data_IF_948470770578
#
_entry.id   IF_948470770578
#
_cell.length_a   1.000
_cell.length_b   1.000
_cell.length_c   1.000
_cell.angle_alpha   90.00
_cell.angle_beta   90.00
_cell.angle_gamma   90.00
#
_symmetry.space_group_name_H-M   'P 1'
#
loop_
_entity.id
_entity.type
_entity.pdbx_description
1 polymer ?
#
# COMPACT_ATOMS: atom_id res chain seq x y z
N UNK A 1 9.18 -0.49 6.30
CA UNK A 1 8.70 -0.44 7.17
C UNK A 1 7.38 -1.02 6.80
N UNK A 2 7.08 -2.25 7.82
CA UNK A 2 5.95 -2.72 7.64
C UNK A 2 4.60 -1.98 8.19
N UNK A 3 3.78 -1.37 7.52
CA UNK A 3 2.43 -0.61 7.49
C UNK A 3 2.12 -1.69 8.89
N UNK A 4 1.64 -1.03 10.20
CA UNK A 4 1.35 -2.02 11.04
C UNK A 4 -0.54 -2.47 10.41
N UNK A 5 -0.73 -3.60 10.56
CA UNK A 5 -1.85 -3.91 10.24
C UNK A 5 -3.11 -3.67 10.49
N UNK A 6 -3.24 -3.22 11.82
CA UNK A 6 -3.74 -2.52 13.15
C UNK A 6 -4.56 -1.04 12.55
N UNK A 7 -2.74 -0.28 12.30
CA UNK A 7 -2.80 1.03 11.80
C UNK A 7 -4.28 1.42 10.71
N UNK A 8 -4.36 0.36 9.45
CA UNK A 8 -5.04 0.49 8.15
C UNK A 8 -6.16 -0.02 8.88
N UNK A 9 -6.63 -1.34 9.81
CA UNK A 9 -7.83 -1.45 10.20
C UNK A 9 -8.75 -0.25 11.15
N UNK A 10 -7.80 0.50 11.87
CA UNK A 10 -8.41 1.60 12.30
C UNK A 10 -8.74 2.70 11.77
N UNK A 11 -7.95 2.94 10.24
CA UNK A 11 -8.30 4.30 9.55
C UNK A 11 -9.44 3.65 8.60
N UNK A 12 -9.86 2.87 8.43
CA UNK A 12 -10.30 2.39 7.24
C UNK A 12 -12.27 2.73 7.64
N UNK A 13 -12.89 2.03 8.41
CA UNK A 13 -14.04 3.17 9.30
C UNK A 13 -14.03 4.41 8.77
N UNK A 14 -12.87 5.21 9.10
CA UNK A 14 -13.39 6.66 8.76
C UNK A 14 -13.38 6.80 7.35
N UNK A 15 -12.20 6.38 6.75
CA UNK A 15 -12.20 6.61 5.27
C UNK A 15 -13.45 6.25 4.38
N UNK A 16 -14.19 4.66 4.90
CA UNK A 16 -15.54 4.67 4.05
C UNK A 16 -16.46 5.20 4.56
N UNK A 17 -16.66 6.00 5.41
CA UNK A 17 -17.40 7.15 6.09
C UNK A 17 -17.22 8.28 5.21
N UNK A 18 -16.15 8.73 4.98
CA UNK A 18 -16.15 10.27 4.16
C UNK A 18 -16.11 9.36 3.12
N UNK A 19 -15.50 8.48 2.10
CA UNK A 19 -16.34 8.58 1.00
C UNK A 19 -17.78 8.38 0.35
N UNK A 20 -18.35 7.52 1.27
CA UNK A 20 -19.66 7.52 1.48
C UNK A 20 -20.16 8.82 1.30
N UNK A 21 -19.92 9.92 2.36
CA UNK A 21 -20.07 11.53 2.53
C UNK A 21 -20.27 12.40 0.88
N UNK A 22 -18.95 12.61 0.67
CA UNK A 22 -17.99 13.05 -0.37
C UNK A 22 -19.14 12.61 -1.25
N UNK A 23 -19.62 11.15 -1.93
CA UNK A 23 -20.49 11.46 -2.44
C UNK A 23 -22.14 11.61 -2.46
N UNK A 24 -22.55 12.25 -1.12
CA UNK A 24 -23.84 12.22 -0.66
C UNK A 24 -24.20 11.15 -0.80
N UNK A 25 -23.97 10.00 -0.62
CA UNK A 25 -24.79 8.94 -0.30
C UNK A 25 -25.36 8.47 1.13
N UNK A 26 -26.60 8.14 1.52
CA UNK A 26 -27.20 7.75 2.51
C UNK A 26 -26.22 6.22 2.78
N UNK A 27 -26.42 5.54 4.02
CA UNK A 27 -25.76 4.03 4.33
C UNK A 27 -27.29 2.73 3.53
N UNK A 28 -28.31 3.75 3.42
CA UNK A 28 -29.24 2.91 2.54
C UNK A 28 -29.08 2.99 0.81
N UNK A 29 -28.06 3.93 0.40
CA UNK A 29 -28.36 3.98 -0.87
C UNK A 29 -26.55 3.15 -0.95
N UNK A 30 -25.84 3.35 -0.36
CA UNK A 30 -24.08 2.59 -0.18
C UNK A 30 -24.64 0.85 -0.20
N UNK A 31 -25.76 0.18 0.54
CA UNK A 31 -26.21 -0.95 0.92
C UNK A 31 -27.00 -1.38 -0.08
N UNK A 32 -28.05 -0.70 -1.05
CA UNK A 32 -28.50 -1.08 -2.21
C UNK A 32 -27.33 -1.70 -3.22
N UNK A 33 -26.36 -0.53 -3.33
CA UNK A 33 -25.56 -0.41 -4.22
C UNK A 33 -24.39 -1.45 -4.15
N UNK A 34 -23.40 -1.58 -2.82
CA UNK A 34 -22.96 -3.06 -2.64
C UNK A 34 -23.24 -4.05 -2.37
N UNK A 35 -24.42 -4.37 -2.31
CA UNK A 35 -25.24 -5.43 -1.79
C UNK A 35 -24.92 -5.84 0.08
N UNK A 36 -24.30 -4.85 0.55
CA UNK A 36 -23.77 -4.96 1.78
C UNK A 36 -25.24 -4.42 2.98
N UNK A 37 -25.92 -5.05 3.47
CA UNK A 37 -27.05 -4.62 4.94
C UNK A 37 -26.32 -3.48 5.23
N UNK A 38 -27.26 -2.90 5.50
CA UNK A 38 -27.32 -1.15 5.99
C UNK A 38 -26.61 -0.93 7.27
N UNK A 39 -27.08 -2.00 8.03
CA UNK A 39 -26.06 -2.22 9.55
C UNK A 39 -25.01 -2.62 9.30
N UNK A 40 -24.54 -3.14 8.69
CA UNK A 40 -23.16 -3.83 8.17
C UNK A 40 -22.71 -2.85 8.47
N UNK A 41 -22.72 -1.69 6.66
CA UNK A 41 -21.99 -0.94 6.59
C UNK A 41 -22.19 0.34 7.79
N UNK A 42 -22.77 0.64 8.66
CA UNK A 42 -23.25 1.39 9.93
C UNK A 42 -22.01 0.66 10.74
N UNK A 43 -21.96 -0.51 11.20
CA UNK A 43 -20.54 -1.17 12.04
C UNK A 43 -19.35 -1.28 11.36
N UNK A 44 -19.27 -1.15 10.21
CA UNK A 44 -17.89 -0.97 9.73
C UNK A 44 -17.80 0.33 9.78
N UNK A 45 -18.49 1.83 9.44
CA UNK A 45 -18.10 2.78 9.40
C UNK A 45 -18.32 3.06 11.08
N UNK A 46 -18.22 2.43 12.03
CA UNK A 46 -18.21 2.95 13.25
C UNK A 46 -16.75 2.12 14.02
N UNK A 47 -16.24 1.16 12.98
CA UNK A 47 -15.15 -0.10 13.53
C UNK A 47 -15.36 -0.90 14.41
N UNK A 48 -16.89 -1.18 14.35
CA UNK A 48 -17.54 -2.59 15.02
C UNK A 48 -17.22 -3.66 14.86
N UNK A 49 -17.34 -3.61 13.42
CA UNK A 49 -17.51 -4.58 12.57
C UNK A 49 -16.04 -4.45 11.72
N UNK A 50 -14.86 -5.53 11.54
CA UNK A 50 -14.21 -5.40 10.22
C UNK A 50 -14.67 -6.11 9.08
N UNK A 51 -14.94 -5.33 7.49
CA UNK A 51 -15.51 -5.89 6.57
C UNK A 51 -14.69 -7.32 6.21
N UNK A 52 -15.05 -8.45 5.44
CA UNK A 52 -13.99 -8.98 4.58
C UNK A 52 -13.92 -8.41 3.48
N UNK A 53 -12.68 -9.12 2.82
CA UNK A 53 -12.67 -8.47 1.30
C UNK A 53 -13.13 -8.33 0.68
N UNK A 54 -14.14 -9.42 0.58
CA UNK A 54 -15.40 -9.09 -0.51
C UNK A 54 -16.72 -8.11 -0.17
N UNK A 55 -16.67 -8.00 1.36
CA UNK A 55 -17.39 -7.14 1.08
C UNK A 55 -16.75 -5.26 1.22
N UNK A 56 -15.41 -5.35 1.46
CA UNK A 56 -14.91 -4.37 1.57
C UNK A 56 -14.95 -3.91 -0.32
N UNK A 57 -14.54 -5.22 -0.99
CA UNK A 57 -14.50 -4.72 -2.54
C UNK A 57 -15.83 -4.31 -3.07
N UNK A 58 -16.99 -4.89 -2.36
CA UNK A 58 -18.37 -3.96 -2.94
C UNK A 58 -18.38 -3.10 -2.40
N UNK A 59 -18.44 -2.53 -1.11
CA UNK A 59 -17.82 -1.23 -0.58
C UNK A 59 -17.69 -0.13 -1.67
N UNK A 60 -16.16 -0.48 -2.10
CA UNK A 60 -15.55 0.38 -2.65
C UNK A 60 -15.74 0.57 -4.41
N UNK A 61 -16.39 -0.66 -4.81
CA UNK A 61 -16.89 -0.05 -6.11
C UNK A 61 -18.58 0.42 -5.81
N UNK A 62 -19.18 0.59 -5.24
CA UNK A 62 -20.38 1.07 -4.73
C UNK A 62 -19.99 2.75 -4.59
N UNK A 63 -18.87 2.71 -3.90
CA UNK A 63 -18.17 3.83 -3.25
C UNK A 63 -16.94 4.50 -4.31
N UNK A 64 -17.12 4.14 -5.51
CA UNK A 64 -16.10 4.45 -6.73
C UNK A 64 -14.71 5.17 -5.70
N UNK A 65 -14.51 4.51 -5.41
CA UNK A 65 -13.07 4.71 -4.66
C UNK A 65 -12.16 3.27 -4.56
N UNK A 66 -10.71 3.64 -5.31
CA UNK A 66 -9.86 3.14 -5.39
C UNK A 66 -9.77 2.42 -3.89
N UNK A 67 -9.52 0.74 -4.21
CA UNK A 67 -8.83 0.19 -3.26
C UNK A 67 -7.80 0.74 -2.21
N UNK A 68 -6.44 0.89 -3.02
CA UNK A 68 -5.31 1.44 -2.86
C UNK A 68 -5.50 2.63 -1.92
N UNK A 69 -6.69 3.61 -2.99
CA UNK A 69 -6.53 5.41 -2.49
C UNK A 69 -7.65 4.89 -0.79
N UNK A 70 -8.38 3.64 -0.27
CA UNK A 70 -8.56 3.75 0.60
C UNK A 70 -7.62 3.28 1.99
N UNK A 71 -6.59 2.57 1.48
CA UNK A 71 -5.52 2.01 2.44
C UNK A 71 -4.30 3.36 2.39
N UNK A 72 -4.18 3.89 1.40
CA UNK A 72 -3.45 4.83 1.54
C UNK A 72 -3.08 5.82 2.28
N UNK A 73 -2.06 5.83 3.53
CA UNK A 73 -2.16 7.13 4.25
C UNK A 73 -1.46 8.12 3.50
N UNK A 74 -2.01 8.73 3.48
CA UNK A 74 -2.13 10.86 2.24
C UNK A 74 -0.66 11.23 3.08
N UNK A 75 -0.17 10.41 3.91
CA UNK A 75 1.15 11.17 4.73
C UNK A 75 3.03 10.40 4.09
N UNK A 76 2.76 10.01 3.01
CA UNK A 76 4.30 9.72 2.32
C UNK A 76 4.10 10.07 1.18
N UNK A 77 4.03 11.47 0.68
CA UNK A 77 4.66 11.71 -0.46
C UNK A 77 5.76 13.02 -0.13
N UNK A 78 6.03 13.38 1.24
CA UNK A 78 7.14 14.46 1.73
C UNK A 78 8.25 13.84 2.23
N UNK A 79 7.95 12.22 2.42
CA UNK A 79 9.06 11.50 3.58
C UNK A 79 10.49 11.32 2.89
N UNK A 80 11.21 11.94 3.00
CA UNK A 80 13.00 11.18 3.06
C UNK A 80 13.26 10.22 3.66
N UNK A 81 12.85 9.20 3.83
CA UNK A 81 13.72 8.00 4.00
C UNK A 81 14.96 7.70 3.85
N UNK A 82 15.59 7.70 5.03
CA UNK A 82 16.76 7.28 4.65
C UNK A 82 17.79 5.55 4.84
N UNK A 83 18.18 5.47 3.84
CA UNK A 83 19.00 3.98 3.84
C UNK A 83 20.48 3.80 4.14
N UNK A 84 20.43 3.02 5.22
CA UNK A 84 22.11 3.10 5.38
C UNK A 84 22.86 2.41 4.75
N UNK A 85 24.03 2.58 4.06
CA UNK A 85 24.91 1.30 3.44
C UNK A 85 25.25 0.62 3.73
N UNK A 86 25.04 -0.15 5.37
CA UNK A 86 24.95 -1.60 5.65
C UNK A 86 23.46 -2.22 5.41
N UNK A 87 22.49 -1.66 4.89
CA UNK A 87 21.13 -2.03 5.34
C UNK A 87 20.61 -2.01 3.47
N UNK A 88 21.18 -1.54 2.91
CA UNK A 88 21.26 -1.53 1.39
C UNK A 88 20.77 -2.88 0.90
N UNK A 89 19.78 -3.07 -0.24
CA UNK A 89 20.14 -4.53 -0.47
C UNK A 89 21.41 -4.88 -1.12
N UNK A 90 22.10 -6.29 -1.68
CA UNK A 90 22.39 -6.75 -2.23
C UNK A 90 22.63 -7.74 -2.90
N UNK A 91 22.99 -8.04 -4.31
CA UNK A 91 23.17 -9.07 -5.20
C UNK A 91 24.63 -9.58 -5.32
N UNK A 92 24.87 -10.42 -4.88
CA UNK A 92 25.81 -11.30 -4.97
C UNK A 92 26.21 -12.31 -5.74
N UNK A 93 25.33 -13.06 -6.57
CA UNK A 93 25.39 -14.10 -7.16
C UNK A 93 24.71 -13.87 -8.62
N UNK A 94 25.58 -12.59 -9.62
CA UNK A 94 25.58 -12.57 -10.49
C UNK A 94 26.81 -11.96 -11.71
N UNK A 95 27.34 -12.84 -11.76
CA UNK A 95 28.83 -13.42 -12.18
C UNK A 95 29.46 -14.08 -11.22
N UNK A 96 30.93 -13.67 -10.97
CA UNK A 96 31.51 -13.83 -10.13
C UNK A 96 32.97 -13.27 -9.88
N UNK A 97 32.92 -12.87 -8.11
CA UNK A 97 33.45 -11.66 -7.53
C UNK A 97 32.93 -10.33 -8.26
N UNK A 98 31.35 -10.47 -8.17
CA UNK A 98 30.78 -9.33 -8.29
C UNK A 98 29.84 -8.77 -6.94
N UNK A 99 29.83 -8.20 -6.78
CA UNK A 99 28.65 -7.40 -5.93
C UNK A 99 27.80 -6.18 -6.43
N UNK A 100 26.08 -6.39 -6.28
CA UNK A 100 26.08 -5.01 -6.79
C UNK A 100 25.08 -4.69 -5.30
N UNK A 101 24.87 -3.75 -5.10
CA UNK A 101 23.86 -2.57 -4.21
C UNK A 101 23.35 -2.04 -4.31
N UNK A 102 22.04 -2.38 -3.84
CA UNK A 102 21.31 -1.01 -4.89
C UNK A 102 20.34 0.38 -3.87
N UNK A 103 20.84 1.00 -4.75
CA UNK A 103 20.67 2.35 -4.11
C UNK A 103 19.21 3.34 -4.39
N UNK A 104 18.68 2.86 -5.65
CA UNK A 104 17.05 3.56 -6.11
C UNK A 104 15.93 2.64 -4.92
N UNK A 105 15.42 3.50 -4.80
CA UNK A 105 14.16 2.23 -3.68
C UNK A 105 13.49 1.57 -4.68
N UNK A 106 12.90 0.55 -4.26
CA UNK A 106 11.91 -0.43 -4.85
C UNK A 106 11.28 0.08 -5.72
N UNK A 107 10.45 1.02 -6.05
CA UNK A 107 9.01 1.45 -6.44
C UNK A 107 9.57 1.99 -7.60
N UNK A 108 10.99 2.01 -7.65
CA UNK A 108 11.40 2.76 -9.15
C UNK A 108 11.73 1.85 -9.82
N UNK A 109 12.23 0.46 -9.75
CA UNK A 109 12.25 -0.45 -10.54
C UNK A 109 11.58 -1.10 -11.59
N UNK A 110 12.61 -0.53 -13.04
CA UNK A 110 11.43 -0.55 -14.13
C UNK A 110 11.70 0.93 -14.77
N UNK A 111 12.30 1.90 -13.88
CA UNK A 111 12.29 3.46 -14.45
C UNK A 111 13.50 3.60 -14.08
N UNK A 112 13.83 4.09 -13.09
CA UNK A 112 15.33 4.45 -12.94
C UNK A 112 15.43 4.00 -11.92
N UNK A 113 16.65 3.01 -12.49
CA UNK A 113 17.55 2.23 -11.25
C UNK A 113 19.19 2.64 -11.30
N UNK A 114 19.37 2.91 -9.84
CA UNK A 114 20.96 3.03 -9.52
C UNK A 114 21.45 1.78 -9.12
N UNK A 115 22.52 1.46 -9.19
CA UNK A 115 23.22 0.49 -8.81
C UNK A 115 24.71 1.04 -8.46
N UNK A 116 25.78 0.33 -7.30
CA UNK A 116 26.61 0.40 -6.97
C UNK A 116 27.37 -1.06 -7.32
N UNK A 117 28.15 -1.05 -7.95
CA UNK A 117 29.17 -2.27 -8.12
C UNK A 117 30.36 -2.16 -7.40
N UNK A 118 30.24 -3.66 -7.25
CA UNK A 118 31.52 -4.06 -6.59
C UNK A 118 32.33 -4.88 -7.33
N UNK A 119 33.52 -4.82 -8.05
CA UNK A 119 34.16 -6.28 -8.79
C UNK A 119 35.49 -6.27 -8.29
N UNK A 120 35.89 -7.48 -8.15
CA UNK A 120 37.26 -7.94 -7.80
C UNK A 120 38.20 -7.67 -8.93
N UNK A 121 39.41 -7.77 -9.01
CA UNK A 121 40.18 -7.53 -9.93
C UNK A 121 40.13 -8.70 -11.36
N UNK A 122 39.49 -10.03 -11.20
CA UNK A 122 38.90 -10.81 -12.02
C UNK A 122 37.82 -11.00 -12.09
N UNK A 123 36.91 -10.09 -11.33
CA UNK A 123 35.33 -10.34 -11.37
C UNK A 123 34.51 -9.72 -12.39
N UNK A 124 33.56 -10.31 -12.99
CA UNK A 124 32.52 -9.98 -13.92
C UNK A 124 30.81 -9.83 -13.98
N UNK A 125 30.85 -9.37 -14.29
CA UNK A 125 29.05 -9.36 -14.35
C UNK A 125 28.48 -10.05 -15.80
N UNK A 126 27.08 -10.76 -15.04
CA UNK A 126 26.92 -11.84 -16.50
C UNK A 126 25.68 -11.20 -17.11
#
# INVERSE_FOLDING_TARGET
MTENADDILNRLPARLKEARRAQGLSLEAVANLSGVSRSMVSQIERGESSPTIATLWNLTRALQVDFAGLLDAEAARDRVDVLRAGEAPTIDNRGEGCRIRILSPPEEAGHHELYELFLTDKGFLD
#
